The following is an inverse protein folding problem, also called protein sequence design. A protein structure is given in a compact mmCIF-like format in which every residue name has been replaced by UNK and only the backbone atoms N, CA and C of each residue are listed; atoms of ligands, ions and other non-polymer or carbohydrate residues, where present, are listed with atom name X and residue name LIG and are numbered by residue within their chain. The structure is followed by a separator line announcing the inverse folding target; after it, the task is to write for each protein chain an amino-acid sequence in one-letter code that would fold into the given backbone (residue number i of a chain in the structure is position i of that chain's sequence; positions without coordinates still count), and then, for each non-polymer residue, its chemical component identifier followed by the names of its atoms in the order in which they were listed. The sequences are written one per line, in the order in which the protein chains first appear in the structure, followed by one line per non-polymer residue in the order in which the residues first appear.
data_IF_459671580613
#
_entry.id   IF_459671580613
#
_cell.length_a   1.000
_cell.length_b   1.000
_cell.length_c   1.000
_cell.angle_alpha   90.00
_cell.angle_beta   90.00
_cell.angle_gamma   90.00
#
_symmetry.space_group_name_H-M   'P 1'
#
loop_
_entity.id
_entity.type
_entity.pdbx_description
1 polymer ?
#
# COMPACT_ATOMS: atom_id res chain seq x y z
N UNK A 1 12.32 2.15 -2.17
CA UNK A 1 11.98 0.80 -3.09
C UNK A 1 10.80 1.29 -4.07
N UNK A 2 11.26 1.31 -5.33
CA UNK A 2 9.90 1.57 -5.91
C UNK A 2 10.31 1.01 -7.79
N UNK A 3 9.77 0.35 -7.70
CA UNK A 3 9.51 -0.52 -9.11
C UNK A 3 9.37 0.54 -10.38
N UNK A 4 8.88 1.65 -9.99
CA UNK A 4 8.43 2.52 -11.36
C UNK A 4 9.90 3.38 -11.29
N UNK A 5 10.22 4.00 -13.02
CA UNK A 5 11.09 4.89 -12.67
C UNK A 5 10.78 6.30 -12.10
N UNK A 6 11.70 7.38 -11.85
CA UNK A 6 10.95 8.30 -11.92
C UNK A 6 10.64 8.87 -12.55
N UNK A 7 9.70 9.55 -13.56
CA UNK A 7 9.20 10.03 -14.33
C UNK A 7 9.47 11.62 -13.85
N UNK A 8 10.55 12.04 -14.86
CA UNK A 8 10.33 13.53 -15.21
C UNK A 8 9.13 13.88 -15.91
N UNK A 9 8.86 15.26 -15.08
CA UNK A 9 7.29 16.00 -15.62
C UNK A 9 6.57 15.04 -16.07
N UNK A 10 5.49 14.56 -15.50
CA UNK A 10 4.11 14.38 -15.51
C UNK A 10 3.76 15.78 -15.06
N UNK A 11 2.47 15.82 -15.73
CA UNK A 11 1.62 17.36 -15.35
C UNK A 11 0.74 16.48 -14.63
N UNK A 12 0.83 16.42 -13.10
CA UNK A 12 -0.06 15.78 -12.25
C UNK A 12 -1.59 16.55 -12.43
N UNK A 13 -2.19 17.14 -12.80
CA UNK A 13 -3.45 17.84 -12.99
C UNK A 13 -3.86 17.37 -14.48
N UNK A 14 -3.03 17.22 -15.49
CA UNK A 14 -3.58 16.34 -16.56
C UNK A 14 -3.83 15.15 -16.51
N UNK A 15 -2.78 14.63 -15.61
CA UNK A 15 -2.87 12.87 -15.00
C UNK A 15 -4.18 12.21 -14.45
N UNK A 16 -4.53 13.60 -13.45
CA UNK A 16 -5.80 13.50 -12.83
C UNK A 16 -7.08 13.47 -13.68
N UNK A 17 -7.20 14.65 -14.83
CA UNK A 17 -8.35 14.37 -15.56
C UNK A 17 -8.00 13.49 -16.64
N UNK A 18 -7.42 13.18 -16.87
CA UNK A 18 -7.33 11.74 -17.95
C UNK A 18 -8.27 10.53 -17.09
N UNK A 19 -7.80 10.37 -15.65
CA UNK A 19 -8.42 9.45 -14.74
C UNK A 19 -9.43 9.42 -14.96
N UNK A 20 -9.83 10.83 -14.26
CA UNK A 20 -11.79 11.76 -14.64
C UNK A 20 -12.08 10.70 -15.49
N UNK A 21 -11.50 10.87 -16.45
CA UNK A 21 -12.36 10.84 -18.05
C UNK A 21 -12.16 9.36 -18.41
N UNK A 22 -11.13 8.89 -17.84
CA UNK A 22 -11.36 7.17 -17.73
C UNK A 22 -13.00 6.39 -17.07
N UNK A 23 -12.72 7.41 -15.59
CA UNK A 23 -13.70 6.71 -14.99
C UNK A 23 -15.09 7.25 -15.46
N UNK A 24 -15.21 8.44 -16.09
CA UNK A 24 -16.83 8.82 -16.74
C UNK A 24 -16.91 8.04 -17.79
N UNK A 25 -16.17 7.57 -18.41
CA UNK A 25 -16.54 6.07 -19.86
C UNK A 25 -16.11 5.13 -19.36
N UNK A 26 -15.82 4.73 -17.82
CA UNK A 26 -16.16 3.24 -17.60
C UNK A 26 -17.48 2.75 -17.47
N UNK A 27 -17.65 1.15 -18.08
CA UNK A 27 -18.52 0.29 -17.63
C UNK A 27 -19.36 0.27 -16.13
N UNK A 28 -20.48 -0.04 -16.05
CA UNK A 28 -20.91 0.16 -15.35
C UNK A 28 -21.05 -1.24 -13.90
N UNK A 29 -20.06 -2.07 -14.81
CA UNK A 29 -20.11 -3.35 -13.98
C UNK A 29 -18.44 -4.05 -13.22
N UNK A 30 -18.10 -2.79 -13.17
CA UNK A 30 -16.71 -2.56 -12.81
C UNK A 30 -17.12 -3.19 -11.35
N UNK A 31 -16.38 -4.49 -11.01
CA UNK A 31 -16.33 -5.00 -9.25
C UNK A 31 -15.24 -4.54 -8.75
N UNK A 32 -13.97 -4.10 -9.13
CA UNK A 32 -12.84 -3.61 -8.37
C UNK A 32 -12.08 -2.59 -9.17
N UNK A 33 -11.13 -1.09 -8.28
CA UNK A 33 -10.75 -0.47 -9.08
C UNK A 33 -9.41 0.06 -7.71
N UNK A 34 -8.31 -0.49 -8.87
CA UNK A 34 -7.18 0.22 -7.62
C UNK A 34 -6.96 1.13 -7.97
N UNK A 35 -6.47 2.38 -7.14
CA UNK A 35 -6.13 3.42 -7.15
C UNK A 35 -4.63 3.11 -6.57
N UNK A 36 -3.69 3.62 -7.55
CA UNK A 36 -1.97 3.33 -7.62
C UNK A 36 -1.37 4.31 -8.21
N UNK A 37 0.20 4.35 -7.90
CA UNK A 37 1.19 5.55 -9.02
C UNK A 37 2.52 5.74 -8.24
N UNK A 38 2.96 6.76 -7.94
CA UNK A 38 4.16 7.46 -7.44
C UNK A 38 3.21 7.23 -5.47
N UNK A 39 2.53 8.07 -5.31
CA UNK A 39 1.76 8.03 -4.01
C UNK A 39 0.80 8.90 -4.17
N UNK A 40 -0.24 8.22 -4.04
CA UNK A 40 -1.86 8.41 -4.18
C UNK A 40 -2.27 9.73 -3.16
N UNK A 41 -1.44 9.57 -1.83
CA UNK A 41 -2.18 10.30 -1.13
C UNK A 41 -1.40 11.86 -1.34
N UNK A 42 -0.42 12.09 -2.11
CA UNK A 42 -0.04 13.48 -2.98
C UNK A 42 -0.81 14.29 -3.51
N UNK A 43 -2.03 13.37 -3.82
CA UNK A 43 -3.28 14.30 -5.03
C UNK A 43 -3.73 15.45 -3.80
N UNK A 44 -3.74 15.30 -2.19
CA UNK A 44 -4.07 15.83 -1.60
C UNK A 44 -5.82 16.11 -1.48
N UNK A 45 -6.32 17.00 -1.57
CA UNK A 45 -7.97 17.24 -1.43
C UNK A 45 -8.74 16.38 -2.87
N UNK A 46 -7.43 16.15 -3.80
CA UNK A 46 -8.24 15.51 -5.06
C UNK A 46 -8.62 14.09 -4.98
N UNK A 47 -7.78 13.29 -3.94
CA UNK A 47 -7.92 11.95 -3.91
C UNK A 47 -9.59 11.85 -3.05
N UNK A 48 -9.88 12.10 -2.25
CA UNK A 48 -11.60 12.25 -1.73
C UNK A 48 -12.60 12.86 -3.14
N UNK A 49 -12.16 13.40 -3.52
CA UNK A 49 -12.97 13.99 -4.58
C UNK A 49 -12.97 12.84 -5.75
N UNK A 50 -11.90 12.29 -6.39
CA UNK A 50 -11.84 11.01 -7.18
C UNK A 50 -12.39 10.00 -6.43
N UNK A 51 -12.92 9.22 -4.81
CA UNK A 51 -13.45 8.71 -4.47
C UNK A 51 -15.28 8.81 -4.74
N UNK A 52 -15.12 9.93 -4.42
CA UNK A 52 -16.47 10.40 -4.14
C UNK A 52 -17.05 10.57 -5.65
N UNK A 53 -15.98 10.98 -6.71
CA UNK A 53 -16.63 10.68 -8.20
C UNK A 53 -17.32 8.94 -9.08
N UNK A 54 -15.79 8.14 -8.24
CA UNK A 54 -15.63 6.98 -8.34
C UNK A 54 -17.14 6.26 -7.74
N UNK A 55 -17.73 6.82 -6.46
CA UNK A 55 -18.81 6.35 -5.46
C UNK A 55 -20.50 6.69 -6.57
N UNK A 56 -20.14 7.84 -6.50
CA UNK A 56 -21.24 8.31 -7.70
C UNK A 56 -21.77 7.18 -9.07
N UNK A 57 -20.67 7.37 -9.87
CA UNK A 57 -21.10 6.49 -11.09
C UNK A 57 -20.72 4.78 -10.74
N UNK A 58 -19.93 4.36 -9.74
CA UNK A 58 -20.08 2.93 -9.56
C UNK A 58 -20.30 2.44 -8.29
N UNK A 59 -21.48 2.35 -7.82
CA UNK A 59 -21.84 2.55 -6.03
C UNK A 59 -21.18 0.97 -5.76
N UNK A 60 -21.31 0.43 -6.80
CA UNK A 60 -20.84 -1.01 -6.57
C UNK A 60 -19.69 -1.61 -6.64
N UNK A 61 -18.12 -0.87 -6.91
CA UNK A 61 -17.51 -0.88 -7.01
C UNK A 61 -16.29 -1.18 -5.78
N UNK A 62 -15.91 -1.83 -5.62
CA UNK A 62 -14.13 -2.00 -4.48
C UNK A 62 -13.16 -1.07 -4.54
N UNK A 63 -12.92 -0.30 -4.20
CA UNK A 63 -11.73 0.53 -4.54
C UNK A 63 -11.14 0.27 -3.54
N UNK A 64 -9.23 -0.17 -3.90
CA UNK A 64 -8.40 -0.81 -3.25
C UNK A 64 -7.27 0.37 -2.96
N UNK A 65 -6.87 0.89 -2.08
CA UNK A 65 -5.66 1.84 -2.74
C UNK A 65 -4.81 1.54 -1.84
N UNK A 66 -3.32 1.84 -2.90
CA UNK A 66 -1.90 1.63 -2.56
C UNK A 66 -1.66 2.69 -2.76
N UNK A 67 -0.90 2.55 -0.66
CA UNK A 67 -0.28 4.16 -0.54
C UNK A 67 0.82 3.90 0.69
N UNK A 68 1.78 4.18 0.72
CA UNK A 68 2.74 4.43 1.72
C UNK A 68 2.35 4.42 3.55
N UNK A 69 1.07 4.92 2.97
CA UNK A 69 0.43 5.58 4.80
C UNK A 69 0.66 6.56 5.74
N UNK A 70 2.03 7.36 4.65
CA UNK A 70 2.64 7.97 5.91
C UNK A 70 1.55 9.15 5.51
N UNK A 71 0.63 9.93 5.04
CA UNK A 71 -0.17 10.95 5.25
C UNK A 71 -1.32 10.77 5.62
N UNK A 72 -1.67 9.63 6.02
CA UNK A 72 -2.64 9.19 6.89
C UNK A 72 -1.99 9.46 8.69
N UNK A 73 -1.16 9.58 8.78
CA UNK A 73 -0.51 10.17 10.16
C UNK A 73 -1.66 10.93 11.03
N UNK A 74 -1.90 12.13 9.59
CA UNK A 74 -2.92 13.24 9.74
C UNK A 74 -4.04 12.23 10.06
N UNK A 75 -4.92 12.75 11.39
CA UNK A 75 -6.24 12.07 12.06
C UNK A 75 -7.39 12.51 11.03
N UNK A 76 -7.32 14.03 10.44
CA UNK A 76 -8.26 14.65 9.97
C UNK A 76 -8.09 14.61 8.17
N UNK A 77 -7.14 13.72 7.58
CA UNK A 77 -6.69 13.34 6.42
C UNK A 77 -7.33 12.38 5.92
N UNK A 78 -6.88 11.63 7.26
CA UNK A 78 -7.21 10.13 7.17
C UNK A 78 -8.86 9.75 7.39
N UNK A 79 -9.59 10.57 8.02
CA UNK A 79 -11.20 10.57 8.12
C UNK A 79 -12.02 11.00 6.70
N UNK A 80 -11.07 12.38 6.15
CA UNK A 80 -11.69 12.96 4.87
C UNK A 80 -11.80 11.86 3.70
N UNK A 81 -10.48 10.98 3.93
CA UNK A 81 -9.98 9.93 2.50
C UNK A 81 -11.25 8.78 3.38
N UNK A 82 -11.87 8.81 3.86
CA UNK A 82 -12.55 7.43 4.63
C UNK A 82 -13.74 7.97 4.43
N UNK A 83 -14.36 8.73 4.52
CA UNK A 83 -15.57 9.29 4.67
C UNK A 83 -16.59 8.88 3.71
N UNK A 84 -15.50 9.43 2.57
CA UNK A 84 -15.83 9.71 0.94
C UNK A 84 -16.07 8.10 0.54
N UNK A 85 -15.17 7.14 0.78
CA UNK A 85 -14.98 5.55 -0.03
C UNK A 85 -16.38 4.62 0.35
N UNK A 86 -16.99 4.71 1.73
CA UNK A 86 -17.76 4.40 2.52
C UNK A 86 -17.24 2.59 2.81
N UNK A 87 -17.79 1.80 3.28
CA UNK A 87 -17.03 0.54 3.79
C UNK A 87 -16.79 -0.30 2.27
N UNK A 88 -16.64 0.12 1.17
CA UNK A 88 -16.51 -0.69 -0.02
C UNK A 88 -14.89 0.11 -0.24
N UNK A 89 -13.98 0.49 0.43
CA UNK A 89 -12.58 0.62 0.25
C UNK A 89 -12.28 -0.24 1.27
N UNK A 90 -10.82 0.16 1.10
CA UNK A 90 -9.64 -0.67 1.51
C UNK A 90 -7.86 0.05 0.87
N UNK A 91 -7.63 -0.24 2.16
CA UNK A 91 -5.95 0.42 2.03
C UNK A 91 -4.80 -0.64 2.34
N UNK A 92 -3.91 -0.81 0.91
CA UNK A 92 -2.82 -1.23 1.16
C UNK A 92 -1.68 -0.81 1.70
N UNK A 93 -1.31 -1.09 3.04
CA UNK A 93 -0.23 -0.03 3.16
C UNK A 93 1.13 -0.87 3.23
N UNK A 94 2.49 -0.98 3.39
CA UNK A 94 3.92 -1.85 3.89
C UNK A 94 4.20 -1.18 5.08
N UNK A 95 4.83 -2.18 5.52
CA UNK A 95 5.43 -2.55 6.61
C UNK A 95 6.64 -3.07 6.29
N UNK A 96 7.82 -2.22 6.43
CA UNK A 96 8.96 -2.97 5.86
C UNK A 96 10.04 -4.09 7.00
N UNK A 97 9.44 -3.39 8.11
CA UNK A 97 10.55 -4.09 9.16
C UNK A 97 9.19 -3.70 10.71
N UNK A 98 9.07 -4.45 11.70
CA UNK A 98 9.15 -4.46 13.48
C UNK A 98 9.72 -3.30 13.82
N UNK A 99 11.12 -2.98 13.37
CA UNK A 99 12.03 -2.30 13.87
C UNK A 99 12.50 -1.09 13.16
N UNK A 100 12.10 0.46 13.51
CA UNK A 100 12.49 1.65 13.51
C UNK A 100 13.26 1.86 11.69
N UNK A 101 14.41 1.72 12.36
CA UNK A 101 15.64 1.73 11.61
C UNK A 101 15.80 1.06 10.17
N UNK A 102 15.37 -0.21 10.52
CA UNK A 102 15.20 -1.19 9.26
C UNK A 102 14.19 -0.39 8.15
N UNK A 103 13.13 -0.02 8.71
CA UNK A 103 11.61 -0.02 8.21
C UNK A 103 12.34 2.07 7.21
N UNK A 104 12.82 2.83 8.36
CA UNK A 104 13.28 4.01 7.83
C UNK A 104 14.12 3.92 6.98
N UNK A 105 14.87 3.11 6.87
CA UNK A 105 16.35 2.33 5.82
C UNK A 105 15.90 2.08 4.41
N UNK A 106 14.82 0.97 4.53
CA UNK A 106 14.35 0.26 2.95
C UNK A 106 13.34 2.06 2.59
N UNK A 107 12.56 2.24 3.24
CA UNK A 107 11.68 3.20 2.80
C UNK A 107 12.18 4.77 2.35
N UNK A 108 13.76 4.94 3.13
CA UNK A 108 14.39 5.64 2.65
C UNK A 108 13.97 7.22 3.20
N UNK A 109 13.41 7.39 4.46
CA UNK A 109 12.86 8.22 5.26
C UNK A 109 13.06 7.86 6.64
N UNK A 110 13.34 8.79 7.49
CA UNK A 110 13.93 8.45 8.46
C UNK A 110 12.61 8.87 9.74
N UNK A 111 11.64 9.06 9.49
CA UNK A 111 10.10 9.23 10.14
C UNK A 111 9.30 8.37 9.49
N UNK A 112 9.52 7.32 8.45
CA UNK A 112 8.43 6.49 7.81
C UNK A 112 8.00 5.70 8.47
N UNK A 113 8.55 5.12 9.73
CA UNK A 113 8.03 4.25 10.72
C UNK A 113 6.99 4.80 11.68
N UNK A 114 7.41 5.67 11.79
CA UNK A 114 6.41 6.66 12.48
C UNK A 114 5.15 6.75 12.07
N UNK A 115 5.47 7.22 11.10
CA UNK A 115 4.06 7.92 10.34
C UNK A 115 3.58 6.68 9.41
N UNK A 116 3.88 6.05 9.36
CA UNK A 116 3.17 4.58 8.77
C UNK A 116 2.31 4.38 9.83
N UNK A 117 3.29 3.91 11.15
CA UNK A 117 2.22 3.24 12.23
C UNK A 117 0.70 4.10 12.57
N UNK A 118 0.94 5.25 12.62
CA UNK A 118 0.25 6.50 12.58
C UNK A 118 -1.24 6.42 12.02
N UNK A 119 -0.68 6.32 10.55
CA UNK A 119 -1.58 6.25 9.65
C UNK A 119 -2.12 4.85 9.60
N UNK A 120 -1.80 3.64 10.14
CA UNK A 120 -2.54 2.70 10.23
C UNK A 120 -3.49 2.48 11.19
N UNK A 121 -3.37 3.00 12.53
CA UNK A 121 -4.09 4.06 13.50
C UNK A 121 -5.15 4.19 12.95
N UNK A 122 -4.84 5.73 12.41
CA UNK A 122 -6.38 6.82 11.89
C UNK A 122 -6.79 5.70 11.02
N UNK A 123 -6.69 4.81 10.05
CA UNK A 123 -7.12 4.41 9.15
C UNK A 123 -7.97 3.54 9.98
N UNK A 124 -7.67 2.54 10.71
CA UNK A 124 -8.51 2.03 11.75
C UNK A 124 -9.72 2.61 12.28
N UNK A 125 -9.21 3.48 13.48
CA UNK A 125 -9.95 4.45 13.44
C UNK A 125 -11.22 4.81 13.43
N UNK A 126 -11.15 4.82 11.75
CA UNK A 126 -11.89 5.25 10.89
C UNK A 126 -12.96 3.86 10.17
N UNK A 127 -12.21 2.92 10.75
CA UNK A 127 -13.20 1.40 10.46
C UNK A 127 -12.55 0.84 9.24
N UNK A 128 -12.00 1.27 8.55
CA UNK A 128 -10.92 1.21 6.88
C UNK A 128 -10.95 -0.73 7.06
N UNK A 129 -10.70 -1.15 5.86
CA UNK A 129 -10.39 -2.38 5.58
C UNK A 129 -8.68 -2.32 5.13
N UNK A 130 -8.13 -2.70 6.14
CA UNK A 130 -6.23 -2.58 5.87
C UNK A 130 -5.90 -3.71 5.56
N UNK A 131 -5.12 -3.78 4.22
CA UNK A 131 -4.37 -4.80 3.98
C UNK A 131 -2.46 -4.53 4.06
N UNK A 132 -2.36 -5.67 5.15
CA UNK A 132 -0.86 -5.05 5.48
C UNK A 132 0.02 -5.57 4.77
N UNK A 133 1.27 -5.06 3.63
CA UNK A 133 1.78 -5.34 2.87
C UNK A 133 3.13 -5.46 3.16
N UNK A 134 4.22 -6.60 3.14
CA UNK A 134 4.91 -6.88 3.42
C UNK A 134 6.19 -7.42 2.15
N UNK A 135 6.74 -6.47 1.72
CA UNK A 135 7.73 -6.70 0.44
C UNK A 135 8.72 -7.47 1.03
N UNK A 136 9.06 -8.43 0.85
CA UNK A 136 10.07 -9.23 0.87
C UNK A 136 11.84 -9.22 0.34
N UNK A 137 12.44 -8.99 0.57
CA UNK A 137 13.91 -8.45 0.51
C UNK A 137 14.71 -8.81 1.61
N UNK A 138 16.00 -8.84 0.97
CA UNK A 138 17.73 -9.26 1.88
C UNK A 138 17.64 -8.57 3.31
N UNK A 139 17.23 -7.51 3.28
CA UNK A 139 17.31 -6.22 4.56
C UNK A 139 16.01 -7.01 5.52
N UNK A 140 15.00 -7.29 5.44
CA UNK A 140 14.00 -8.29 5.95
C UNK A 140 13.46 -9.43 6.09
N UNK A 141 13.94 -10.19 5.21
CA UNK A 141 13.11 -11.87 5.29
C UNK A 141 13.83 -12.61 6.38
N UNK A 142 14.94 -12.20 7.15
CA UNK A 142 15.40 -13.19 8.33
C UNK A 142 14.68 -12.45 9.57
N UNK A 143 13.49 -11.05 9.46
CA UNK A 143 13.14 -11.11 10.31
C UNK A 143 11.59 -11.19 10.58
N UNK A 144 11.26 -12.21 9.48
CA UNK A 144 9.65 -12.56 9.01
C UNK A 144 8.78 -12.99 10.18
N UNK A 145 9.40 -13.85 10.93
CA UNK A 145 9.07 -14.13 12.48
C UNK A 145 8.62 -13.41 13.24
N UNK A 146 9.65 -12.13 13.55
CA UNK A 146 9.80 -11.22 14.27
C UNK A 146 8.68 -10.12 14.03
N UNK A 147 7.98 -9.58 12.53
CA UNK A 147 7.55 -8.70 12.20
C UNK A 147 5.71 -9.11 12.17
N UNK A 148 5.98 -10.81 11.92
CA UNK A 148 4.23 -11.69 12.26
C UNK A 148 4.13 -11.20 13.53
N UNK A 149 4.80 -11.01 14.26
CA UNK A 149 4.61 -11.44 16.48
C UNK A 149 4.08 -10.35 16.64
N UNK A 150 5.21 -9.31 15.79
CA UNK A 150 4.70 -7.58 16.50
C UNK A 150 3.13 -7.25 15.58
N UNK A 151 2.79 -7.95 14.64
CA UNK A 151 1.44 -7.46 13.94
C UNK A 151 0.45 -8.14 14.55
N UNK A 152 0.36 -9.26 15.08
CA UNK A 152 -0.20 -9.94 15.92
C UNK A 152 -0.58 -9.43 17.12
N UNK A 153 0.44 -8.83 17.99
CA UNK A 153 0.35 -8.21 18.67
C UNK A 153 -0.22 -6.68 19.06
N UNK A 154 0.81 -6.10 17.94
CA UNK A 154 0.09 -4.66 18.15
C UNK A 154 -0.81 -4.25 16.62
N UNK A 155 -1.16 -4.82 15.90
CA UNK A 155 -1.67 -4.46 14.46
C UNK A 155 -3.12 -5.44 14.16
N UNK A 156 -3.57 -5.88 15.40
CA UNK A 156 -4.55 -6.83 15.41
C UNK A 156 -6.05 -6.23 14.83
N UNK A 157 -6.01 -4.82 14.35
CA UNK A 157 -7.17 -4.22 13.51
C UNK A 157 -6.97 -4.53 12.19
N UNK A 158 -5.75 -5.12 11.52
CA UNK A 158 -5.73 -5.31 10.34
C UNK A 158 -6.11 -6.45 9.49
N UNK A 159 -7.30 -5.88 8.06
CA UNK A 159 -7.79 -7.13 7.94
C UNK A 159 -7.47 -8.41 7.34
N UNK A 160 -6.40 -8.13 6.24
CA UNK A 160 -5.35 -8.97 5.65
C UNK A 160 -3.96 -8.72 5.75
N UNK A 161 -2.90 -9.95 5.62
CA UNK A 161 -1.77 -9.31 5.78
C UNK A 161 -1.28 -9.87 4.43
N UNK A 162 -0.27 -9.28 3.27
CA UNK A 162 0.35 -9.92 2.15
C UNK A 162 1.65 -10.21 1.74
N UNK A 163 1.94 -11.16 2.02
CA UNK A 163 3.32 -10.86 2.05
C UNK A 163 4.12 -11.65 0.62
N UNK A 164 4.66 -10.58 0.03
CA UNK A 164 5.12 -10.32 -1.44
C UNK A 164 6.41 -10.73 -2.01
N UNK A 165 7.18 -11.72 -2.30
CA UNK A 165 8.44 -11.74 -3.40
C UNK A 165 8.71 -10.50 -3.66
N UNK A 166 9.75 -10.10 -3.98
CA UNK A 166 10.44 -8.77 -4.69
C UNK A 166 10.67 -9.37 -5.78
N UNK A 167 9.49 -8.87 -7.12
CA UNK A 167 10.05 -8.88 -8.33
C UNK A 167 11.10 -7.81 -9.01
N UNK A 168 11.97 -8.51 -9.90
CA UNK A 168 13.29 -7.84 -10.40
C UNK A 168 12.76 -6.81 -11.75
N UNK A 169 11.87 -6.10 -11.40
CA UNK A 169 11.63 -4.92 -12.36
C UNK A 169 12.10 -3.60 -12.10
N UNK A 170 12.12 -2.93 -12.98
CA UNK A 170 12.83 -1.63 -12.62
C UNK A 170 13.94 -1.37 -12.12
N UNK A 171 13.95 -0.51 -11.42
CA UNK A 171 15.12 -0.05 -9.72
C UNK A 171 15.21 -1.19 -9.59
N UNK A 172 14.19 -2.21 -9.32
CA UNK A 172 14.72 -3.35 -8.68
C UNK A 172 16.13 -4.29 -9.41
N UNK A 173 15.86 -3.81 -10.55
CA UNK A 173 16.99 -5.48 -11.65
C UNK A 173 18.57 -4.40 -11.31
N UNK A 174 18.41 -3.20 -11.60
CA UNK A 174 19.83 -2.23 -11.21
C UNK A 174 20.50 -3.03 -9.73
N UNK A 175 19.34 -3.17 -8.65
CA UNK A 175 20.08 -3.02 -7.22
C UNK A 175 19.73 -4.48 -6.68
N UNK A 176 19.53 -5.55 -7.47
CA UNK A 176 18.95 -6.58 -7.62
C UNK A 176 19.90 -7.35 -6.73
N UNK A 177 21.56 -7.69 -6.59
CA UNK A 177 22.54 -8.18 -6.00
C UNK A 177 22.41 -7.68 -4.27
N UNK A 178 22.10 -6.51 -3.77
CA UNK A 178 21.81 -6.29 -2.63
C UNK A 178 20.43 -6.94 -1.57
N UNK A 179 19.50 -6.69 -2.83
CA UNK A 179 17.99 -6.32 -2.02
C UNK A 179 17.23 -7.74 -2.14
N UNK A 180 17.59 -8.61 -3.53
CA UNK A 180 16.74 -9.73 -3.95
C UNK A 180 17.23 -10.86 -2.82
N UNK A 181 16.34 -11.56 -2.95
CA UNK A 181 16.36 -13.09 -1.50
C UNK A 181 15.89 -14.01 -2.33
N UNK A 182 16.21 -15.30 -2.22
CA UNK A 182 15.92 -16.83 -3.03
C UNK A 182 14.49 -16.71 -1.84
N UNK A 183 13.65 -17.02 -2.98
CA UNK A 183 12.02 -17.83 -2.44
C UNK A 183 12.40 -19.05 -0.93
N UNK A 184 13.22 -19.46 -1.31
CA UNK A 184 13.72 -21.13 -0.56
C UNK A 184 14.28 -20.58 0.64
N UNK A 185 14.65 -19.38 0.79
CA UNK A 185 15.19 -18.88 2.01
C UNK A 185 14.37 -17.63 3.08
N UNK A 186 13.16 -17.67 2.42
CA UNK A 186 12.24 -16.77 3.08
C UNK A 186 10.68 -17.44 3.25
N UNK A 187 10.50 -18.44 2.33
CA UNK A 187 9.29 -19.39 2.40
C UNK A 187 9.00 -20.07 3.98
N UNK A 188 10.25 -20.73 4.37
CA UNK A 188 9.71 -21.36 5.82
C UNK A 188 10.12 -20.61 7.00
N UNK A 189 10.03 -19.17 6.63
CA UNK A 189 9.96 -18.24 8.04
C UNK A 189 9.01 -17.41 7.67
N UNK A 190 7.92 -17.99 7.08
CA UNK A 190 6.46 -16.77 7.15
C UNK A 190 5.83 -18.09 7.60
N UNK A 191 4.84 -17.91 8.85
CA UNK A 191 4.37 -18.22 9.82
C UNK A 191 3.53 -19.17 9.32
N UNK A 192 3.35 -20.53 9.44
CA UNK A 192 2.33 -21.16 8.50
C UNK A 192 0.71 -20.70 8.85
N UNK A 193 0.32 -20.14 9.91
CA UNK A 193 -0.82 -19.41 9.81
C UNK A 193 -1.33 -18.33 9.19
N UNK A 194 -0.75 -17.79 8.45
CA UNK A 194 -0.56 -16.78 7.53
C UNK A 194 -0.92 -17.66 5.92
N UNK A 195 -2.39 -16.95 5.22
CA UNK A 195 -2.40 -17.35 4.28
C UNK A 195 -1.11 -16.64 3.18
N UNK A 196 -0.37 -17.02 2.43
CA UNK A 196 0.32 -16.55 1.16
C UNK A 196 -0.36 -16.28 0.03
N UNK A 197 0.09 -15.12 -0.52
CA UNK A 197 -0.79 -14.80 -1.68
C UNK A 197 1.01 -14.57 -2.40
N UNK A 198 1.08 -15.21 -3.43
CA UNK A 198 1.94 -14.90 -4.63
C UNK A 198 1.28 -14.48 -5.39
N UNK A 199 2.22 -13.14 -5.78
CA UNK A 199 2.07 -12.24 -7.18
C UNK A 199 3.20 -12.78 -7.95
N UNK A 200 2.65 -13.27 -9.16
CA UNK A 200 3.48 -13.84 -10.15
C UNK A 200 3.05 -13.07 -11.33
N UNK A 201 3.78 -12.25 -11.69
CA UNK A 201 3.52 -11.82 -12.90
C UNK A 201 4.26 -12.53 -13.76
N UNK A 202 3.02 -12.23 -14.62
CA UNK A 202 3.29 -13.30 -16.29
C UNK A 202 3.98 -12.13 -17.52
#
# INVERSE_FOLDING_TARGET
MCCQPPKDNDDIDELFEQNIQKILGAPKNINYIGITGGEPTLLGDKLPTLISLIREKLPDTHIHILSNGRLFSSPEYASNVVSVGDWMISFGIPLHSDYENDHNLIAGNNRAYQETLYGLYNLAMNSSAIELRIVINNMNYKRLPQISQFILKNLSFVSWISFIGMERIGNADTLDKHIWVEPKLYIPLIPQHFSLTFFIST
#
